data_IF_856584555472
#
_entry.id   IF_856584555472
#
_cell.length_a   1.000
_cell.length_b   1.000
_cell.length_c   1.000
_cell.angle_alpha   90.00
_cell.angle_beta   90.00
_cell.angle_gamma   90.00
#
_symmetry.space_group_name_H-M   'P 1'
#
loop_
_entity.id
_entity.type
_entity.pdbx_description
1 polymer ?
#
# COMPACT_ATOMS: atom_id res chain seq x y z
N UNK A 1 27.93 26.43 3.45
CA UNK A 1 26.77 26.79 3.03
C UNK A 1 25.96 25.39 3.35
N UNK A 2 24.90 25.47 4.49
CA UNK A 2 24.36 23.96 4.92
C UNK A 2 23.50 23.90 4.19
N UNK A 3 23.45 22.65 3.17
CA UNK A 3 22.24 21.95 2.52
C UNK A 3 21.32 21.69 3.45
N UNK A 4 20.11 22.36 3.67
CA UNK A 4 18.75 21.69 4.20
C UNK A 4 18.43 19.99 3.87
N UNK A 5 17.83 19.28 4.68
CA UNK A 5 17.51 17.94 4.60
C UNK A 5 16.47 17.87 3.87
N UNK A 6 16.18 16.75 2.74
CA UNK A 6 15.87 16.70 2.01
C UNK A 6 13.81 16.66 2.90
N UNK A 7 13.10 17.47 2.15
CA UNK A 7 11.81 17.72 2.70
C UNK A 7 10.89 16.52 2.48
N UNK A 8 10.31 16.12 3.64
CA UNK A 8 9.15 15.00 3.06
C UNK A 8 8.30 14.80 2.20
N UNK A 9 8.19 15.39 0.94
CA UNK A 9 7.36 15.86 -0.40
C UNK A 9 7.55 15.58 -1.65
N UNK A 10 9.16 14.91 -1.80
CA UNK A 10 9.53 14.70 -3.48
C UNK A 10 8.90 14.04 -4.12
N UNK A 11 8.32 12.71 -3.47
CA UNK A 11 8.11 11.40 -4.11
C UNK A 11 6.61 11.19 -4.32
N UNK A 12 5.88 12.18 -4.89
CA UNK A 12 3.85 11.87 -4.94
C UNK A 12 3.97 11.76 -6.52
N UNK A 13 3.43 10.57 -6.68
CA UNK A 13 3.09 10.57 -8.49
C UNK A 13 1.55 10.86 -8.87
N UNK A 14 1.04 11.69 -9.92
CA UNK A 14 -0.08 11.55 -10.15
C UNK A 14 -0.85 10.17 -10.52
N UNK A 15 -1.88 10.14 -10.13
CA UNK A 15 -2.55 8.86 -10.40
C UNK A 15 -3.89 9.61 -10.84
N UNK A 16 -4.24 8.74 -11.52
CA UNK A 16 -5.88 9.11 -12.44
C UNK A 16 -7.16 8.14 -11.56
N UNK A 17 -8.02 8.57 -11.56
CA UNK A 17 -8.63 8.11 -10.22
C UNK A 17 -10.41 7.96 -10.78
N UNK A 18 -10.66 6.67 -10.92
CA UNK A 18 -12.26 6.48 -11.46
C UNK A 18 -12.82 5.87 -10.01
N UNK A 19 -13.42 6.76 -9.31
CA UNK A 19 -13.58 6.02 -8.02
C UNK A 19 -15.14 4.93 -8.12
N UNK A 20 -15.41 3.92 -7.50
CA UNK A 20 -16.90 3.37 -7.16
C UNK A 20 -17.28 3.98 -6.11
N UNK A 21 -18.54 4.07 -6.42
CA UNK A 21 -19.71 4.76 -5.08
C UNK A 21 -20.25 3.98 -3.93
N UNK A 22 -19.85 3.85 -2.91
CA UNK A 22 -19.38 3.27 -1.71
C UNK A 22 -21.56 3.42 -1.33
N UNK A 23 -21.39 4.35 0.15
CA UNK A 23 -22.79 5.08 0.46
C UNK A 23 -22.56 6.89 0.71
N UNK A 24 -23.52 7.25 1.21
CA UNK A 24 -23.65 8.39 1.01
C UNK A 24 -23.76 9.11 2.68
N UNK A 25 -23.32 10.22 3.10
CA UNK A 25 -23.63 10.64 4.43
C UNK A 25 -24.21 11.92 4.34
N UNK A 26 -25.22 12.75 5.08
CA UNK A 26 -25.73 14.05 4.78
C UNK A 26 -25.51 14.38 5.99
N UNK A 27 -24.52 15.55 6.31
CA UNK A 27 -24.07 16.69 7.38
C UNK A 27 -25.08 18.37 7.42
N UNK A 28 -24.50 18.94 7.70
CA UNK A 28 -24.80 20.26 8.24
C UNK A 28 -23.39 21.25 8.49
N UNK A 29 -23.14 21.92 7.84
CA UNK A 29 -22.29 23.08 7.98
C UNK A 29 -23.00 24.00 8.89
N UNK A 30 -21.89 24.37 9.95
CA UNK A 30 -22.34 25.22 10.95
C UNK A 30 -21.25 26.67 11.03
N UNK A 31 -22.69 27.49 11.53
CA UNK A 31 -23.48 27.92 11.60
C UNK A 31 -24.83 27.99 10.50
N UNK A 32 -24.72 28.29 9.55
CA UNK A 32 -25.21 28.40 8.44
C UNK A 32 -26.27 27.48 8.05
N UNK A 33 -26.17 26.47 8.27
CA UNK A 33 -27.11 24.99 8.21
C UNK A 33 -27.18 24.40 6.89
N UNK A 34 -26.47 25.12 6.19
CA UNK A 34 -26.30 24.50 4.84
C UNK A 34 -26.10 22.91 4.89
N UNK A 35 -26.61 22.49 3.49
CA UNK A 35 -26.70 20.98 3.92
C UNK A 35 -25.43 20.39 2.70
N UNK A 36 -24.63 19.38 3.29
CA UNK A 36 -23.40 19.20 2.92
C UNK A 36 -23.62 17.51 2.86
N UNK A 37 -23.29 17.20 1.18
CA UNK A 37 -23.24 15.56 1.64
C UNK A 37 -22.03 15.11 1.68
N UNK A 38 -21.19 14.36 1.79
CA UNK A 38 -20.61 13.38 1.35
C UNK A 38 -20.55 12.15 1.07
N UNK A 39 -20.06 11.87 0.02
CA UNK A 39 -19.83 10.32 -0.40
C UNK A 39 -18.56 9.86 -0.32
N UNK A 40 -18.80 8.49 0.53
CA UNK A 40 -17.85 7.29 0.99
C UNK A 40 -17.68 6.81 -0.26
N UNK A 41 -16.40 6.69 -1.45
CA UNK A 41 -16.44 6.27 -2.52
C UNK A 41 -15.08 5.61 -1.94
N UNK A 42 -14.48 4.48 -3.18
CA UNK A 42 -13.19 3.54 -2.94
C UNK A 42 -12.87 3.64 -4.62
N UNK A 43 -11.16 3.47 -4.15
CA UNK A 43 -10.64 3.20 -5.32
C UNK A 43 -9.11 2.20 -5.04
N UNK A 44 -9.08 1.35 -6.06
CA UNK A 44 -8.05 0.39 -5.80
C UNK A 44 -6.83 1.26 -5.34
N UNK A 45 -6.39 2.00 -5.72
CA UNK A 45 -5.28 3.20 -5.99
C UNK A 45 -4.94 3.67 -4.58
N UNK A 46 -5.87 3.78 -3.54
CA UNK A 46 -5.99 4.23 -2.51
C UNK A 46 -5.12 2.61 -1.50
N UNK A 47 -4.34 3.12 -0.48
CA UNK A 47 -3.50 2.03 -0.13
C UNK A 47 -4.52 1.40 1.13
N UNK A 48 -4.39 0.29 1.52
CA UNK A 48 -4.79 -0.20 2.56
C UNK A 48 -4.00 -0.35 3.74
N UNK A 49 -3.89 0.68 5.08
CA UNK A 49 -3.09 1.15 5.88
C UNK A 49 -3.53 0.23 7.58
N UNK A 50 -2.86 -0.66 8.12
CA UNK A 50 -3.73 -0.99 9.09
C UNK A 50 -3.33 0.12 10.00
N UNK A 51 -4.25 0.49 10.69
CA UNK A 51 -3.98 1.60 11.94
C UNK A 51 -4.62 3.12 11.24
N UNK A 52 -4.01 3.44 9.79
CA UNK A 52 -4.04 4.54 9.33
C UNK A 52 -5.20 4.73 7.95
N UNK A 53 -6.03 5.60 8.06
CA UNK A 53 -7.24 5.46 7.11
C UNK A 53 -6.69 6.92 5.87
N UNK A 54 -5.91 6.44 4.98
CA UNK A 54 -5.53 7.70 3.72
C UNK A 54 -6.86 7.26 3.13
N UNK A 55 -7.10 8.82 2.65
CA UNK A 55 -7.93 9.16 1.65
C UNK A 55 -7.52 10.67 0.48
N UNK A 56 -8.26 10.40 -0.38
CA UNK A 56 -8.26 11.47 -1.69
C UNK A 56 -9.66 12.45 -1.42
N UNK A 57 -9.23 13.18 -0.61
CA UNK A 57 -10.98 14.31 -0.83
C UNK A 57 -11.08 15.16 -1.90
N UNK A 58 -12.01 15.31 -2.83
CA UNK A 58 -12.45 16.04 -4.04
C UNK A 58 -12.33 17.25 -3.66
N UNK A 59 -12.27 17.91 -4.47
CA UNK A 59 -12.67 19.47 -4.19
C UNK A 59 -14.12 19.81 -4.27
N UNK A 60 -14.64 20.73 -3.60
CA UNK A 60 -16.05 21.23 -3.44
C UNK A 60 -16.60 21.23 -4.98
N UNK A 61 -17.91 20.35 -4.92
CA UNK A 61 -18.91 20.23 -5.29
C UNK A 61 -20.40 20.92 -5.23
N UNK A 62 -21.35 21.68 -6.08
CA UNK A 62 -22.78 22.31 -5.83
C UNK A 62 -22.89 21.00 -7.00
N UNK A 63 -24.42 21.24 -6.10
CA UNK A 63 -25.28 19.99 -6.70
C UNK A 63 -26.89 21.28 -5.72
N UNK A 64 -28.07 20.13 -6.13
CA UNK A 64 -29.25 20.25 -5.37
C UNK A 64 -30.09 18.94 -5.02
N UNK A 65 -30.70 19.06 -3.94
CA UNK A 65 -31.53 17.97 -3.42
C UNK A 65 -33.04 17.36 -3.74
N UNK A 66 -33.62 16.76 -3.68
CA UNK A 66 -34.91 16.07 -4.54
C UNK A 66 -35.86 17.35 -4.52
N UNK A 67 -35.51 18.29 -3.66
CA UNK A 67 -36.55 19.58 -3.69
C UNK A 67 -36.02 20.44 -4.30
N UNK A 68 -35.11 20.57 -5.11
CA UNK A 68 -34.44 21.65 -5.62
C UNK A 68 -33.48 22.59 -4.84
N UNK A 69 -33.05 21.89 -3.85
CA UNK A 69 -32.47 22.77 -2.76
C UNK A 69 -30.91 22.76 -2.92
N UNK A 70 -30.30 24.27 -2.99
CA UNK A 70 -29.02 23.84 -2.80
C UNK A 70 -27.93 22.91 -1.88
N UNK A 71 -27.28 22.33 -1.82
CA UNK A 71 -26.20 21.31 -1.28
C UNK A 71 -25.36 20.97 -2.25
N UNK A 72 -23.89 21.13 -0.67
CA UNK A 72 -22.64 20.83 -1.12
C UNK A 72 -22.13 19.52 -0.99
N UNK A 73 -21.38 19.10 -2.06
CA UNK A 73 -20.68 17.62 -2.12
C UNK A 73 -19.46 17.31 -2.05
N UNK A 74 -19.02 16.58 -1.31
CA UNK A 74 -17.64 16.08 -1.75
C UNK A 74 -17.88 14.63 -1.94
N UNK A 75 -17.01 14.30 -2.14
CA UNK A 75 -16.52 12.79 -2.53
C UNK A 75 -14.72 12.31 -1.30
N UNK A 76 -15.10 11.36 -0.80
CA UNK A 76 -13.32 11.34 0.13
C UNK A 76 -13.79 9.27 -0.80
N UNK A 77 -12.26 9.11 -0.90
CA UNK A 77 -12.31 8.30 -1.52
C UNK A 77 -11.38 7.61 -0.93
N UNK A 78 -11.69 5.99 -0.71
CA UNK A 78 -10.56 4.96 0.42
C UNK A 78 -9.95 3.78 0.05
N UNK A 79 -9.65 3.41 0.18
CA UNK A 79 -9.17 1.37 -0.40
C UNK A 79 -10.62 0.37 -0.13
N UNK A 80 -10.90 0.03 -1.58
CA UNK A 80 -12.24 -0.76 -1.28
C UNK A 80 -12.06 -2.04 -0.30
N UNK A 81 -11.00 -2.23 0.15
CA UNK A 81 -11.05 -3.63 1.02
C UNK A 81 -11.17 -2.89 2.65
N UNK A 82 -11.31 -2.04 2.97
CA UNK A 82 -11.59 -0.86 4.32
C UNK A 82 -13.11 -0.73 3.89
N UNK A 83 -13.73 0.33 2.77
CA UNK A 83 -14.91 0.23 2.69
C UNK A 83 -15.59 -0.93 2.42
N UNK A 84 -15.50 -2.35 2.60
CA UNK A 84 -15.99 -3.51 2.35
C UNK A 84 -15.88 -4.24 3.89
N UNK A 85 -14.86 -3.96 4.69
CA UNK A 85 -15.02 -3.89 6.24
C UNK A 85 -16.12 -3.34 7.05
N UNK A 86 -16.14 -1.86 6.50
CA UNK A 86 -16.89 -0.90 7.10
C UNK A 86 -18.52 -1.07 6.58
N UNK A 87 -18.38 -1.84 5.52
CA UNK A 87 -19.82 -2.74 5.92
C UNK A 87 -20.91 -3.53 6.30
N UNK A 88 -19.60 -4.15 7.25
CA UNK A 88 -20.48 -4.78 8.27
C UNK A 88 -19.97 -4.82 9.73
N UNK A 89 -18.71 -3.56 9.72
CA UNK A 89 -18.44 -3.43 11.40
C UNK A 89 -19.06 -1.48 11.38
N UNK A 90 -19.79 -1.91 11.68
CA UNK A 90 -20.54 -0.17 12.73
C UNK A 90 -19.66 0.93 13.06
N UNK A 91 -18.50 0.58 13.81
CA UNK A 91 -17.27 0.96 14.15
C UNK A 91 -16.49 1.74 13.41
N UNK A 92 -16.05 0.69 12.77
CA UNK A 92 -15.43 1.07 11.34
C UNK A 92 -15.74 2.24 10.41
N UNK A 93 -17.36 1.73 9.92
CA UNK A 93 -18.29 2.58 9.11
C UNK A 93 -17.80 4.12 10.14
N UNK A 94 -18.08 4.16 11.07
CA UNK A 94 -18.49 5.55 11.96
C UNK A 94 -17.01 6.30 11.53
N UNK A 95 -15.64 5.37 12.06
CA UNK A 95 -14.72 5.80 11.77
C UNK A 95 -14.21 6.60 10.42
N UNK A 96 -14.45 5.93 9.38
CA UNK A 96 -14.86 6.52 7.83
C UNK A 96 -15.35 8.12 7.91
N UNK A 97 -16.24 7.90 8.34
CA UNK A 97 -17.45 9.10 8.46
C UNK A 97 -16.77 10.39 8.93
N UNK A 98 -16.04 9.94 10.23
CA UNK A 98 -15.27 10.91 11.23
C UNK A 98 -14.41 11.45 10.62
N UNK A 99 -12.98 10.48 9.91
CA UNK A 99 -12.02 11.10 9.36
C UNK A 99 -12.16 11.74 8.08
N UNK A 100 -13.16 11.39 7.29
CA UNK A 100 -13.82 12.16 5.92
C UNK A 100 -14.35 13.73 6.45
N UNK A 101 -15.27 13.63 7.24
CA UNK A 101 -15.80 14.73 8.12
C UNK A 101 -14.82 15.64 8.46
N UNK A 102 -13.28 15.23 9.41
CA UNK A 102 -12.43 15.90 9.89
C UNK A 102 -11.65 16.38 8.85
N UNK A 103 -11.33 15.73 7.62
CA UNK A 103 -10.60 16.21 6.42
C UNK A 103 -11.41 17.70 5.89
N UNK A 104 -12.41 17.14 5.46
CA UNK A 104 -13.48 18.07 4.97
C UNK A 104 -13.06 19.59 5.78
N UNK A 105 -13.18 19.45 6.73
CA UNK A 105 -12.98 20.90 7.90
C UNK A 105 -11.55 20.96 7.89
N UNK A 106 -10.48 20.57 7.77
CA UNK A 106 -9.30 21.17 7.76
C UNK A 106 -9.23 21.42 5.97
N UNK A 107 -9.70 20.85 5.18
CA UNK A 107 -9.30 21.31 4.09
C UNK A 107 -10.28 22.59 3.75
N UNK A 108 -11.01 22.99 4.55
CA UNK A 108 -11.93 24.08 3.89
C UNK A 108 -12.37 25.06 4.85
N UNK A 109 -11.96 24.91 6.09
CA UNK A 109 -12.41 25.41 7.28
C UNK A 109 -13.59 25.94 7.66
N UNK A 110 -14.30 24.50 7.47
CA UNK A 110 -16.20 25.33 7.52
C UNK A 110 -15.62 23.90 9.10
N UNK A 111 -17.06 24.67 9.65
CA UNK A 111 -17.18 23.77 10.72
C UNK A 111 -18.41 22.88 10.28
N UNK A 112 -18.49 21.16 10.71
CA UNK A 112 -19.65 20.29 10.69
C UNK A 112 -20.15 20.02 11.51
N UNK A 113 -21.67 19.40 11.47
CA UNK A 113 -22.32 18.62 12.53
C UNK A 113 -22.23 17.01 12.31
N UNK A 114 -21.81 16.66 13.81
CA UNK A 114 -21.68 15.64 13.96
C UNK A 114 -22.60 14.65 14.05
N UNK A 115 -23.79 15.43 13.89
CA UNK A 115 -25.18 14.61 14.01
C UNK A 115 -25.62 14.76 12.40
N UNK A 116 -25.08 13.42 11.72
CA UNK A 116 -25.55 12.69 10.66
C UNK A 116 -26.73 11.98 9.89
N UNK A 117 -26.89 12.10 8.81
CA UNK A 117 -27.79 11.08 8.33
C UNK A 117 -27.34 10.10 7.34
N UNK A 118 -27.70 9.07 6.99
CA UNK A 118 -27.31 7.99 6.02
C UNK A 118 -28.04 7.57 5.14
N UNK A 119 -28.21 8.81 3.77
CA UNK A 119 -29.64 8.93 2.96
C UNK A 119 -29.05 7.04 2.25
N UNK A 120 -30.38 6.65 1.96
CA UNK A 120 -30.45 5.21 1.25
C UNK A 120 -30.06 5.29 -0.40
N UNK A 121 -28.87 5.82 -0.87
CA UNK A 121 -28.26 6.02 -1.71
C UNK A 121 -26.81 5.85 -1.73
N UNK A 122 -25.99 5.43 -3.01
CA UNK A 122 -24.78 4.88 -2.99
C UNK A 122 -24.12 5.89 -3.06
N UNK A 123 -24.30 7.13 -3.71
CA UNK A 123 -24.04 8.58 -4.03
C UNK A 123 -24.97 9.64 -4.35
N UNK A 124 -24.27 10.75 -4.26
CA UNK A 124 -25.29 12.01 -4.33
C UNK A 124 -24.37 12.41 -5.77
N UNK A 125 -25.25 12.36 -6.65
CA UNK A 125 -24.90 12.59 -8.10
C UNK A 125 -23.64 11.70 -8.90
N UNK A 126 -23.15 11.89 -10.10
CA UNK A 126 -22.22 11.25 -10.42
C UNK A 126 -20.97 11.56 -9.50
N UNK A 127 -19.82 10.69 -9.56
CA UNK A 127 -18.35 10.74 -8.81
C UNK A 127 -17.30 10.99 -10.21
N UNK A 128 -17.26 12.25 -10.26
CA UNK A 128 -16.22 12.33 -11.80
C UNK A 128 -15.00 11.79 -11.44
N UNK A 129 -13.92 11.27 -12.49
CA UNK A 129 -13.03 10.86 -12.68
C UNK A 129 -12.30 12.15 -11.89
N UNK A 130 -10.85 11.62 -11.33
CA UNK A 130 -9.81 12.65 -11.12
C UNK A 130 -8.19 12.47 -11.38
N UNK A 131 -7.68 13.35 -11.11
CA UNK A 131 -5.83 12.92 -10.68
C UNK A 131 -6.14 13.27 -9.58
N UNK A 132 -5.36 12.63 -8.72
CA UNK A 132 -4.73 13.02 -7.21
C UNK A 132 -3.07 12.75 -7.00
N UNK A 133 -2.63 13.46 -6.67
CA UNK A 133 -0.87 13.04 -6.05
C UNK A 133 -1.03 12.25 -5.04
N UNK A 134 -0.39 11.20 -4.91
CA UNK A 134 -0.53 10.21 -4.13
C UNK A 134 0.98 10.05 -3.99
N UNK A 135 1.62 9.74 -2.90
CA UNK A 135 3.13 9.25 -2.95
C UNK A 135 3.60 8.35 -3.32
N UNK A 136 4.48 7.45 -3.73
CA UNK A 136 5.12 6.90 -4.76
C UNK A 136 4.84 5.03 -4.10
N UNK A 137 4.79 5.20 -2.87
CA UNK A 137 5.25 3.93 -1.88
C UNK A 137 3.31 3.83 -1.75
N UNK A 138 2.40 5.01 -1.87
CA UNK A 138 1.05 4.59 -2.05
C UNK A 138 0.51 4.16 -3.36
N UNK A 139 1.50 4.71 -4.75
CA UNK A 139 0.81 4.21 -6.07
C UNK A 139 1.37 2.79 -5.82
N UNK A 140 1.76 2.47 -5.44
CA UNK A 140 2.53 0.75 -5.53
C UNK A 140 1.59 -0.52 -5.13
N UNK A 141 0.41 0.59 -4.69
CA UNK A 141 -0.74 -0.75 -4.95
C UNK A 141 -1.57 -0.52 -6.17
N UNK A 142 -1.91 -1.11 -7.14
CA UNK A 142 -2.35 -1.67 -8.47
C UNK A 142 -2.82 -0.22 -9.98
N UNK A 143 -2.45 0.95 -9.57
CA UNK A 143 -2.99 2.14 -10.65
C UNK A 143 -1.30 2.41 -11.30
N UNK A 144 -0.96 1.53 -12.27
CA UNK A 144 -0.58 1.97 -13.92
C UNK A 144 -1.63 2.11 -14.72
N UNK A 145 -1.33 3.57 -15.19
CA UNK A 145 -2.89 3.89 -15.77
C UNK A 145 -3.12 2.58 -17.11
N UNK A 146 -3.98 2.09 -17.43
CA UNK A 146 -5.18 1.30 -18.53
C UNK A 146 -5.09 1.67 -20.26
N UNK A 147 -3.14 1.71 -20.46
CA UNK A 147 -3.26 1.89 -21.72
C UNK A 147 -1.38 1.21 -22.34
N UNK A 148 -1.43 0.27 -21.34
CA UNK A 148 -0.35 -0.71 -21.60
C UNK A 148 -0.28 -2.30 -20.71
N UNK A 149 -1.48 -2.44 -20.80
CA UNK A 149 -2.30 -3.89 -20.60
C UNK A 149 -2.96 -4.75 -21.36
N UNK A 150 -1.90 -4.71 -22.47
CA UNK A 150 -2.18 -6.29 -23.44
C UNK A 150 -0.74 -6.87 -23.23
N UNK A 151 -0.40 -7.42 -21.58
CA UNK A 151 1.15 -8.61 -22.15
C UNK A 151 1.08 -9.05 -20.65
N UNK A 152 0.74 -8.59 -19.62
CA UNK A 152 1.02 -9.31 -18.43
C UNK A 152 0.02 -9.89 -17.06
N UNK A 153 -0.17 -10.87 -16.95
CA UNK A 153 -1.42 -11.75 -16.23
C UNK A 153 -1.22 -11.48 -14.96
N UNK A 154 -2.17 -12.00 -14.39
CA UNK A 154 -2.72 -11.93 -12.92
C UNK A 154 -1.91 -11.85 -12.17
N UNK A 155 -1.77 -11.34 -10.79
CA UNK A 155 -0.53 -11.10 -9.71
C UNK A 155 -0.70 -12.66 -9.53
N UNK A 156 1.09 -12.97 -8.93
CA UNK A 156 1.42 -14.60 -8.61
C UNK A 156 2.45 -14.02 -7.54
N UNK A 157 2.61 -15.24 -6.46
CA UNK A 157 3.45 -15.62 -5.63
C UNK A 157 4.30 -16.07 -6.41
N UNK A 158 5.93 -15.54 -6.68
CA UNK A 158 7.19 -16.37 -6.90
C UNK A 158 7.40 -17.26 -6.03
N UNK A 159 7.69 -18.83 -6.17
CA UNK A 159 7.84 -19.78 -5.66
C UNK A 159 9.27 -19.40 -5.23
N UNK A 160 9.95 -19.74 -4.23
CA UNK A 160 10.85 -19.77 -3.29
C UNK A 160 11.96 -20.56 -2.84
N UNK A 161 13.30 -21.17 -2.62
CA UNK A 161 13.95 -22.12 -2.09
C UNK A 161 15.03 -21.70 -1.56
N UNK A 162 15.69 -22.19 -0.74
CA UNK A 162 17.16 -21.81 0.01
C UNK A 162 18.16 -23.08 0.20
N UNK A 163 19.09 -23.08 0.35
CA UNK A 163 20.12 -24.07 0.20
C UNK A 163 21.39 -23.96 1.29
N UNK A 164 21.85 -24.41 2.24
CA UNK A 164 22.75 -23.70 2.94
C UNK A 164 24.32 -23.73 2.12
N UNK A 165 24.82 -22.89 2.56
CA UNK A 165 26.45 -22.93 2.14
C UNK A 165 27.42 -23.04 3.29
N UNK A 166 28.80 -22.73 2.89
CA UNK A 166 30.03 -22.79 3.88
C UNK A 166 29.74 -21.66 5.21
N UNK A 167 29.48 -20.85 4.11
CA UNK A 167 29.32 -19.35 5.36
C UNK A 167 27.98 -18.70 5.72
N UNK A 168 27.09 -19.39 5.05
CA UNK A 168 25.67 -18.52 4.86
C UNK A 168 24.33 -19.35 4.43
N UNK A 169 23.37 -18.95 3.34
CA UNK A 169 22.65 -19.32 2.88
C UNK A 169 22.23 -19.18 0.85
N UNK A 170 22.07 -19.40 0.43
CA UNK A 170 21.54 -19.13 -1.12
C UNK A 170 20.31 -19.20 -1.18
N UNK A 171 19.52 -18.23 -1.20
CA UNK A 171 18.18 -18.22 -1.66
C UNK A 171 17.97 -17.93 -3.41
N UNK A 172 17.12 -18.48 -3.50
CA UNK A 172 16.47 -18.61 -5.16
C UNK A 172 15.10 -18.32 -5.27
N UNK A 173 14.94 -17.58 -5.76
CA UNK A 173 13.33 -16.94 -6.26
C UNK A 173 13.25 -16.79 -7.38
N UNK A 174 12.22 -17.73 -8.05
CA UNK A 174 11.70 -18.31 -9.12
C UNK A 174 10.93 -17.35 -10.00
N UNK A 175 11.21 -16.33 -10.92
CA UNK A 175 10.15 -15.66 -11.54
C UNK A 175 9.79 -15.99 -13.14
N UNK A 176 9.07 -17.03 -13.54
CA UNK A 176 9.10 -17.86 -14.61
C UNK A 176 8.73 -16.95 -15.83
N UNK A 177 7.44 -15.41 -15.12
CA UNK A 177 7.05 -14.65 -16.19
C UNK A 177 7.90 -13.41 -16.39
N UNK A 178 8.71 -12.88 -15.32
CA UNK A 178 9.95 -12.29 -15.75
C UNK A 178 10.08 -11.32 -16.86
N UNK A 179 10.11 -10.62 -17.55
CA UNK A 179 9.83 -9.24 -18.75
C UNK A 179 11.16 -8.44 -18.51
N UNK A 180 11.32 -8.00 -19.23
CA UNK A 180 12.67 -6.56 -19.08
C UNK A 180 11.74 -5.54 -18.09
N UNK A 181 10.94 -5.20 -18.79
CA UNK A 181 9.99 -4.38 -17.72
C UNK A 181 9.77 -4.39 -16.40
N UNK A 182 9.64 -5.74 -16.48
CA UNK A 182 9.47 -6.37 -14.67
C UNK A 182 10.59 -5.93 -14.12
N UNK A 183 11.84 -6.79 -14.88
CA UNK A 183 13.29 -6.75 -14.12
C UNK A 183 13.87 -5.23 -14.05
N UNK A 184 13.50 -3.87 -14.74
CA UNK A 184 13.39 -2.33 -14.06
C UNK A 184 12.78 -2.06 -12.50
N UNK A 185 11.58 -2.85 -12.56
CA UNK A 185 10.72 -2.37 -12.03
C UNK A 185 11.40 -3.53 -10.05
N UNK A 186 12.37 -4.17 -10.32
CA UNK A 186 12.02 -5.01 -9.04
C UNK A 186 12.66 -4.41 -7.66
N UNK A 187 12.19 -4.57 -6.88
CA UNK A 187 12.94 -4.40 -5.35
C UNK A 187 12.70 -6.15 -4.74
N UNK A 188 13.87 -5.97 -3.92
CA UNK A 188 14.59 -7.13 -3.20
C UNK A 188 15.12 -6.17 -1.82
N UNK A 189 13.99 -6.70 -0.01
CA UNK A 189 14.23 -6.11 0.60
C UNK A 189 14.72 -7.44 1.98
N UNK A 190 15.81 -7.55 2.40
CA UNK A 190 16.15 -8.91 3.02
C UNK A 190 16.54 -8.19 4.44
N UNK A 191 15.44 -8.30 5.70
CA UNK A 191 16.20 -8.44 7.10
C UNK A 191 16.44 -10.00 7.58
N UNK A 192 17.15 -9.31 8.85
CA UNK A 192 17.71 -10.61 9.69
C UNK A 192 16.88 -11.85 9.82
N UNK A 193 15.27 -11.40 9.67
CA UNK A 193 13.93 -12.62 9.70
C UNK A 193 12.85 -12.58 8.86
N UNK A 194 13.07 -11.88 7.43
CA UNK A 194 12.08 -10.87 6.82
C UNK A 194 12.69 -11.25 5.55
N UNK A 195 12.02 -11.87 4.15
CA UNK A 195 12.47 -11.51 2.78
C UNK A 195 11.14 -11.10 2.59
N UNK A 196 11.26 -9.94 1.38
CA UNK A 196 10.59 -9.18 0.69
C UNK A 196 11.35 -8.96 -0.55
N UNK A 197 10.01 -9.50 -1.50
CA UNK A 197 10.72 -9.31 -3.20
C UNK A 197 9.49 -9.11 -4.00
N UNK A 198 9.47 -7.91 -4.39
CA UNK A 198 8.17 -7.05 -5.57
C UNK A 198 9.14 -7.11 -6.98
N UNK A 199 8.48 -7.85 -7.93
CA UNK A 199 8.76 -7.44 -9.41
C UNK A 199 7.77 -6.71 -10.70
N UNK A 200 7.99 -5.45 -10.53
CA UNK A 200 6.49 -4.94 -10.68
C UNK A 200 4.62 -5.20 -9.90
N UNK A 201 3.73 -5.16 -10.79
CA UNK A 201 2.74 -5.43 -10.39
C UNK A 201 2.23 -6.93 -10.28
N UNK A 202 3.65 -8.12 -10.92
CA UNK A 202 3.52 -9.60 -11.36
C UNK A 202 3.82 -9.92 -9.72
N UNK A 203 4.50 -9.90 -9.46
CA UNK A 203 5.47 -10.58 -8.50
C UNK A 203 5.48 -9.82 -7.13
N UNK A 204 4.51 -10.44 -6.03
CA UNK A 204 4.80 -9.90 -4.41
C UNK A 204 5.37 -11.34 -3.35
N UNK A 205 6.16 -11.01 -2.98
CA UNK A 205 6.49 -12.05 -1.96
C UNK A 205 6.63 -11.28 -0.67
N UNK A 206 6.44 -11.99 0.54
CA UNK A 206 6.67 -11.19 1.54
C UNK A 206 6.67 -12.59 2.90
N UNK A 207 7.47 -12.92 2.96
CA UNK A 207 7.95 -14.09 4.02
C UNK A 207 8.71 -13.80 5.04
N UNK A 208 8.25 -14.37 6.43
CA UNK A 208 9.00 -14.88 7.49
C UNK A 208 10.17 -16.12 6.87
N UNK A 209 12.02 -15.62 7.49
CA UNK A 209 12.53 -16.23 7.18
C UNK A 209 12.68 -17.63 7.79
N UNK A 210 12.48 -17.20 9.72
CA UNK A 210 12.60 -17.77 10.59
C UNK A 210 10.84 -18.31 11.33
N UNK A 211 10.95 -19.14 12.02
CA UNK A 211 9.83 -20.07 12.82
C UNK A 211 9.34 -18.78 13.33
N UNK A 212 8.26 -18.19 13.86
CA UNK A 212 7.69 -17.08 14.57
C UNK A 212 7.75 -17.24 16.54
N UNK A 213 8.16 -16.15 16.77
CA UNK A 213 8.28 -16.60 18.53
C UNK A 213 7.03 -17.06 19.31
N UNK A 214 6.20 -16.58 18.75
CA UNK A 214 4.49 -16.84 18.72
C UNK A 214 3.80 -16.76 17.49
N UNK A 215 2.85 -18.30 17.53
CA UNK A 215 1.87 -18.20 16.44
C UNK A 215 2.50 -19.56 15.60
N UNK A 216 1.17 -19.77 14.88
CA UNK A 216 1.50 -20.89 13.61
C UNK A 216 1.78 -20.24 12.39
N UNK A 217 2.57 -20.12 11.85
CA UNK A 217 2.93 -19.58 10.33
C UNK A 217 3.81 -20.01 9.93
N UNK A 218 3.77 -20.62 8.17
CA UNK A 218 4.79 -21.67 7.31
C UNK A 218 5.02 -20.46 6.55
N UNK A 219 6.22 -20.21 5.87
CA UNK A 219 6.39 -19.75 4.94
C UNK A 219 5.97 -19.99 3.73
N UNK A 220 5.78 -18.51 2.98
CA UNK A 220 4.64 -18.35 1.90
C UNK A 220 5.41 -19.15 0.63
N UNK A 221 4.95 -19.32 -0.12
CA UNK A 221 5.87 -19.99 -1.14
C UNK A 221 6.17 -21.51 -1.39
N UNK A 222 6.07 -22.06 -0.34
CA UNK A 222 6.26 -23.56 -0.10
C UNK A 222 7.88 -23.93 0.51
N UNK A 223 8.31 -23.47 1.08
CA UNK A 223 9.60 -23.43 1.46
C UNK A 223 9.56 -24.01 2.77
N UNK A 224 10.37 -24.55 3.55
CA UNK A 224 11.04 -24.10 5.19
C UNK A 224 11.38 -23.30 5.95
N UNK A 225 11.73 -22.76 7.10
CA UNK A 225 12.20 -21.73 7.64
C UNK A 225 13.92 -22.09 7.82
N UNK A 226 14.61 -21.02 7.50
CA UNK A 226 16.42 -21.06 7.94
C UNK A 226 16.54 -21.92 9.37
N UNK A 227 17.27 -22.30 9.66
CA UNK A 227 18.20 -22.63 10.80
C UNK A 227 18.76 -21.35 11.71
N UNK A 228 19.04 -20.05 10.67
CA UNK A 228 19.56 -19.10 11.88
C UNK A 228 18.85 -17.89 10.98
N UNK A 229 19.50 -16.75 11.81
CA UNK A 229 19.49 -15.85 11.32
C UNK A 229 20.33 -15.27 10.56
N UNK A 230 20.11 -14.73 8.96
CA UNK A 230 21.13 -14.14 8.20
C UNK A 230 21.75 -12.81 8.25
N UNK A 231 22.85 -12.30 8.15
CA UNK A 231 23.24 -10.26 8.13
C UNK A 231 23.22 -10.34 6.93
N UNK A 232 22.42 -8.94 7.15
CA UNK A 232 21.42 -8.57 5.59
C UNK A 232 22.36 -7.59 4.43
N UNK A 233 23.37 -7.01 5.52
CA UNK A 233 24.66 -6.57 4.88
C UNK A 233 25.68 -7.00 4.13
N UNK A 234 25.36 -8.21 3.93
CA UNK A 234 26.12 -9.45 3.70
C UNK A 234 25.45 -9.75 3.01
N UNK A 235 24.27 -9.72 1.93
CA UNK A 235 24.02 -9.75 1.03
C UNK A 235 24.48 -9.75 -0.47
N UNK A 236 24.32 -10.27 -1.41
CA UNK A 236 24.74 -10.13 -2.63
C UNK A 236 23.86 -10.85 -3.74
N UNK A 237 22.89 -10.24 -4.09
CA UNK A 237 21.68 -10.70 -5.11
C UNK A 237 22.27 -10.41 -6.72
N UNK A 238 22.05 -11.40 -7.39
CA UNK A 238 22.41 -11.71 -8.74
C UNK A 238 21.49 -11.97 -9.98
N UNK A 239 20.65 -11.38 -10.91
CA UNK A 239 19.46 -12.08 -11.63
C UNK A 239 20.10 -13.04 -12.47
N UNK A 240 19.61 -14.15 -12.54
CA UNK A 240 20.15 -14.88 -13.65
C UNK A 240 18.87 -15.43 -14.89
N UNK A 241 18.83 -14.41 -15.86
CA UNK A 241 17.98 -14.12 -17.10
C UNK A 241 17.34 -15.07 -17.40
N UNK A 242 19.05 -16.43 -18.04
CA UNK A 242 18.46 -17.77 -18.62
C UNK A 242 17.40 -19.01 -17.74
N UNK A 243 17.28 -18.35 -16.63
CA UNK A 243 16.51 -19.48 -15.86
C UNK A 243 15.60 -18.89 -14.96
N UNK A 244 15.05 -17.04 -15.17
CA UNK A 244 14.05 -17.01 -14.83
C UNK A 244 13.99 -16.66 -13.64
N UNK A 245 15.48 -16.43 -12.54
CA UNK A 245 15.64 -16.68 -10.79
C UNK A 245 16.54 -15.36 -10.76
N UNK A 246 15.88 -14.86 -9.09
CA UNK A 246 16.91 -14.42 -8.59
C UNK A 246 17.51 -15.04 -7.07
N UNK A 247 19.04 -14.61 -7.53
CA UNK A 247 19.68 -15.92 -6.32
C UNK A 247 20.69 -14.39 -5.70
N UNK A 248 20.40 -14.73 -4.53
CA UNK A 248 21.08 -13.83 -3.22
C UNK A 248 21.34 -15.10 -2.63
N UNK A 249 23.01 -14.62 -2.15
CA UNK A 249 24.32 -15.21 -1.37
C UNK A 249 23.87 -14.61 -0.07
N UNK A 250 24.04 -15.16 1.35
CA UNK A 250 23.96 -14.06 2.20
C UNK A 250 24.35 -15.30 3.28
N UNK A 251 25.39 -14.30 4.10
CA UNK A 251 26.20 -14.97 5.14
C UNK A 251 25.22 -14.67 6.47
N UNK A 252 25.54 -16.10 7.34
CA UNK A 252 24.83 -16.47 8.92
C UNK A 252 25.60 -15.30 9.59
N UNK A 253 24.51 -14.72 10.23
CA UNK A 253 24.74 -13.72 11.24
C UNK A 253 26.03 -14.05 12.04
N UNK A 254 26.10 -15.13 12.61
CA UNK A 254 27.26 -15.41 13.60
C UNK A 254 28.33 -15.63 12.68
N UNK A 255 28.30 -16.28 11.61
CA UNK A 255 30.06 -15.97 10.53
C UNK A 255 30.52 -14.50 10.62
N UNK A 256 29.85 -13.66 10.08
CA UNK A 256 30.11 -12.41 10.02
C UNK A 256 30.53 -11.72 11.48
N UNK A 257 29.87 -11.97 12.52
CA UNK A 257 30.36 -11.39 13.73
C UNK A 257 31.63 -11.84 14.37
N UNK A 258 32.25 -13.54 14.18
CA UNK A 258 33.21 -14.08 14.57
C UNK A 258 34.32 -13.50 13.57
N UNK A 259 34.21 -13.11 12.21
CA UNK A 259 35.01 -12.60 10.90
C UNK A 259 35.43 -10.68 11.45
N UNK A 260 34.19 -9.98 11.86
CA UNK A 260 34.88 -8.67 12.74
C UNK A 260 35.86 -8.83 14.14
N UNK A 261 35.06 -9.99 14.91
CA UNK A 261 36.55 -10.17 16.14
C UNK A 261 37.37 -10.31 15.81
N UNK A 262 37.57 -11.15 14.89
CA UNK A 262 39.12 -11.55 14.54
C UNK A 262 39.93 -10.19 13.73
N UNK A 263 39.33 -9.35 13.05
CA UNK A 263 39.54 -7.82 12.43
C UNK A 263 40.08 -7.23 13.79
N UNK A 264 39.64 -7.32 14.48
CA UNK A 264 39.35 -6.11 15.78
C UNK A 264 40.86 -6.82 17.21
N UNK A 265 41.37 -8.33 16.84
CA UNK A 265 42.23 -8.89 17.48
C UNK A 265 43.78 -8.72 16.07
N UNK A 266 43.66 -7.90 15.17
CA UNK A 266 44.58 -7.59 14.41
C UNK A 266 45.00 -6.49 13.69
N UNK A 267 44.21 -5.63 14.60
CA UNK A 267 44.75 -4.25 15.00
C UNK A 267 44.90 -3.63 16.34
#
# INVERSE_FOLDING_TARGET
MISSPPSHGQNAVPVELTPDPGFCVKTRVQPDGHKLFVNICHHPAIPSAEGHLPLVLSERRDGSDKAGQPCIIFDAIFNPTVCSKAAKDTKLRGTLIDVALSRIEEKTGLTLSRSIATPNIKSKGAIPPRTARIPAFWASSENISTARIQELGAPAVPSWNWSPTREGCRIVIHVPELTKPLHASTTLDIEARRLIFTAGPRYHLDTPLLPPKQGTGAPVGGTKFLPTTVDPDSAVAEWNVKKNELVVQIKWASVVAREKEKEKEKE
#
